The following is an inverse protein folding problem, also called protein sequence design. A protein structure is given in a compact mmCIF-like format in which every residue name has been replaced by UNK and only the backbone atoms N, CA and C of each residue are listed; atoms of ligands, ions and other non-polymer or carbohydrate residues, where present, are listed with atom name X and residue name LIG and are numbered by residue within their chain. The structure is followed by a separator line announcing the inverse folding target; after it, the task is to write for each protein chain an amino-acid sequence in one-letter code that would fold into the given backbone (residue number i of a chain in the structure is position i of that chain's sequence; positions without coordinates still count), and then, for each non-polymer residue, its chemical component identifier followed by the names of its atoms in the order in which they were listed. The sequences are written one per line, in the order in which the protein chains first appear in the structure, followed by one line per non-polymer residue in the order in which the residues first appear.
data_IF_683809184366
#
_entry.id   IF_683809184366
#
_cell.length_a   1.000
_cell.length_b   1.000
_cell.length_c   1.000
_cell.angle_alpha   90.00
_cell.angle_beta   90.00
_cell.angle_gamma   90.00
#
_symmetry.space_group_name_H-M   'P 1'
#
loop_
_entity.id
_entity.type
_entity.pdbx_description
1 polymer ?
#
# COMPACT_ATOMS: atom_id res chain seq x y z
N UNK A 1 4.65 -8.87 25.51
CA UNK A 1 2.62 -8.70 25.81
C UNK A 1 2.52 -8.80 24.17
N UNK A 2 3.22 -8.05 23.17
CA UNK A 2 2.76 -8.29 22.03
C UNK A 2 2.84 -9.66 21.51
N UNK A 3 4.08 -10.27 21.79
CA UNK A 3 4.43 -11.43 21.31
C UNK A 3 3.56 -12.51 20.65
N UNK A 4 2.34 -12.91 20.79
CA UNK A 4 1.58 -13.84 20.73
C UNK A 4 0.83 -13.24 19.69
N UNK A 5 0.62 -11.95 19.68
CA UNK A 5 -0.08 -10.89 18.49
C UNK A 5 0.92 -11.05 17.13
N UNK A 6 1.85 -11.64 17.06
CA UNK A 6 3.40 -10.99 15.78
C UNK A 6 3.08 -12.46 15.25
N UNK A 7 2.80 -12.45 14.05
CA UNK A 7 2.61 -13.55 12.94
C UNK A 7 4.34 -13.35 12.31
N UNK A 8 4.46 -12.51 12.53
CA UNK A 8 6.26 -12.54 11.55
C UNK A 8 7.14 -11.05 12.05
N UNK A 9 8.33 -11.15 12.47
CA UNK A 9 8.68 -9.71 12.84
C UNK A 9 10.49 -10.34 12.43
N UNK A 10 10.68 -9.29 11.07
CA UNK A 10 12.14 -9.46 10.57
C UNK A 10 12.12 -9.83 8.97
N UNK A 11 13.26 -9.91 8.82
CA UNK A 11 13.43 -10.59 7.27
C UNK A 11 12.42 -11.43 6.42
N UNK A 12 11.24 -11.58 5.83
CA UNK A 12 10.90 -12.41 5.02
C UNK A 12 11.39 -12.51 3.89
N UNK A 13 11.75 -14.39 3.54
CA UNK A 13 11.99 -14.59 1.77
C UNK A 13 10.58 -14.09 0.92
N UNK A 14 10.60 -14.55 -0.16
CA UNK A 14 10.12 -13.85 -1.24
C UNK A 14 8.78 -14.58 -1.04
N UNK A 15 8.61 -16.11 -0.69
CA UNK A 15 7.57 -16.98 -0.50
C UNK A 15 6.64 -16.17 0.77
N UNK A 16 7.12 -16.25 1.74
CA UNK A 16 6.91 -15.53 3.14
C UNK A 16 5.93 -14.24 2.97
N UNK A 17 6.91 -13.11 2.18
CA UNK A 17 6.72 -12.22 2.46
C UNK A 17 5.36 -12.37 1.21
N UNK A 18 5.49 -12.78 0.41
CA UNK A 18 4.23 -12.26 -0.68
C UNK A 18 2.69 -12.92 0.22
N UNK A 19 3.01 -14.24 0.76
CA UNK A 19 2.08 -15.08 2.07
C UNK A 19 1.85 -14.08 2.65
N UNK A 20 2.04 -13.04 3.10
CA UNK A 20 1.77 -12.37 4.50
C UNK A 20 1.21 -11.36 3.89
N UNK A 21 1.60 -10.95 2.42
CA UNK A 21 0.55 -9.86 1.92
C UNK A 21 -0.68 -10.09 1.64
N UNK A 22 -1.22 -11.07 0.80
CA UNK A 22 -2.17 -12.15 0.65
C UNK A 22 -3.24 -12.26 1.99
N UNK A 23 -2.58 -12.60 2.88
CA UNK A 23 -3.31 -12.49 3.92
C UNK A 23 -3.85 -11.53 4.97
N UNK A 24 -2.84 -10.44 4.81
CA UNK A 24 -3.30 -9.24 5.47
C UNK A 24 -4.46 -8.57 5.27
N UNK A 25 -5.51 -7.74 5.27
CA UNK A 25 -6.43 -6.91 5.13
C UNK A 25 -6.23 -5.65 5.23
N UNK A 26 -5.44 -4.84 6.36
CA UNK A 26 -4.80 -3.30 6.05
C UNK A 26 -3.04 -3.80 5.80
N UNK A 27 -2.83 -2.72 5.43
CA UNK A 27 -1.22 -2.00 5.54
C UNK A 27 -0.67 -0.90 6.13
N UNK A 28 0.14 -0.67 6.85
CA UNK A 28 0.02 0.83 7.82
C UNK A 28 1.20 1.26 7.63
N UNK A 29 1.72 2.34 7.34
CA UNK A 29 3.26 3.00 7.20
C UNK A 29 3.38 3.35 8.04
N UNK A 30 4.20 3.81 9.67
CA UNK A 30 4.56 5.07 10.44
C UNK A 30 6.14 6.07 9.87
N UNK A 31 6.68 5.11 8.68
CA UNK A 31 7.58 5.95 8.02
C UNK A 31 7.92 7.25 8.56
N UNK A 32 9.10 7.38 8.74
CA UNK A 32 9.80 9.51 8.77
C UNK A 32 10.31 9.33 7.49
N UNK A 33 10.68 8.85 6.80
CA UNK A 33 11.53 8.67 5.88
C UNK A 33 10.77 7.22 4.53
N UNK A 34 10.32 8.03 3.40
CA UNK A 34 10.41 6.89 2.38
C UNK A 34 10.66 7.83 0.74
N UNK A 35 11.11 6.93 0.41
CA UNK A 35 11.44 7.28 -1.17
C UNK A 35 10.06 7.38 -2.21
N UNK A 36 10.22 5.55 -2.94
CA UNK A 36 8.77 5.64 -3.67
C UNK A 36 7.87 4.37 -3.53
N UNK A 37 7.88 4.08 -1.76
CA UNK A 37 7.08 3.41 -1.37
C UNK A 37 6.88 2.21 -2.27
N UNK A 38 7.73 1.51 -2.56
CA UNK A 38 7.24 0.10 -3.44
C UNK A 38 6.92 -0.69 -2.38
N UNK A 39 7.26 -1.15 -1.44
CA UNK A 39 6.80 -2.19 -0.55
C UNK A 39 4.84 -1.57 -0.04
N UNK A 40 4.96 -0.53 -0.10
CA UNK A 40 2.89 -0.23 -0.41
C UNK A 40 2.61 -0.70 -1.28
N UNK A 41 2.93 -0.27 -2.23
CA UNK A 41 2.43 -0.50 -3.84
C UNK A 41 2.55 -1.78 -3.83
N UNK A 42 3.21 -2.85 -3.64
CA UNK A 42 3.43 -4.15 -3.88
C UNK A 42 1.79 -4.86 -2.34
N UNK A 43 2.48 -4.11 -1.22
CA UNK A 43 1.01 -4.21 -0.41
C UNK A 43 -0.51 -3.99 -0.92
N UNK A 44 -0.26 -3.06 -1.75
CA UNK A 44 -2.18 -2.19 -2.08
C UNK A 44 -1.89 -3.19 -3.64
N UNK A 45 -1.31 -3.79 -4.62
CA UNK A 45 -1.46 -4.57 -5.30
C UNK A 45 -1.86 -6.30 -4.57
N UNK A 46 -1.71 -6.47 -3.88
CA UNK A 46 -2.56 -7.77 -3.23
C UNK A 46 -3.50 -7.14 -2.37
N UNK A 47 -3.99 -6.01 -2.50
CA UNK A 47 -5.64 -6.16 -2.07
C UNK A 47 -5.58 -5.77 -0.76
N UNK A 48 -4.55 -5.21 0.02
CA UNK A 48 -4.44 -4.92 1.41
C UNK A 48 -4.90 -3.13 1.06
N UNK A 49 -5.49 -3.12 2.29
CA UNK A 49 -6.08 -1.67 2.07
C UNK A 49 -5.33 -0.59 3.16
N UNK A 50 -4.65 0.18 2.55
CA UNK A 50 -3.28 1.43 2.95
C UNK A 50 -3.58 2.35 4.00
N UNK A 51 -3.27 2.37 4.92
CA UNK A 51 -3.15 3.62 6.00
C UNK A 51 -1.85 4.16 6.02
N UNK A 52 -1.83 5.77 5.43
CA UNK A 52 -0.58 5.92 5.05
C UNK A 52 -0.22 7.47 5.78
N UNK A 53 1.06 7.97 5.95
CA UNK A 53 0.60 9.46 7.14
C UNK A 53 0.62 10.45 5.51
N UNK A 54 0.06 11.64 5.41
CA UNK A 54 -0.23 12.31 4.30
C UNK A 54 1.27 13.09 4.37
N UNK A 55 2.39 12.83 3.89
CA UNK A 55 3.34 13.23 3.92
C UNK A 55 4.17 11.86 3.12
N UNK A 56 5.26 12.35 2.60
CA UNK A 56 6.51 11.47 1.62
C UNK A 56 5.83 11.18 0.79
N UNK A 57 6.02 10.15 -0.62
CA UNK A 57 5.64 10.25 -1.64
C UNK A 57 4.36 9.63 -1.68
N UNK A 58 3.69 9.13 -0.43
CA UNK A 58 1.94 8.72 -0.90
C UNK A 58 1.18 9.09 -0.83
N UNK A 59 0.83 10.79 -0.68
CA UNK A 59 0.12 11.75 -1.66
C UNK A 59 0.37 11.55 -3.14
N UNK A 60 0.97 11.48 -3.28
CA UNK A 60 1.25 11.02 -4.68
C UNK A 60 0.89 9.77 -5.84
N UNK A 61 1.27 8.80 -4.63
CA UNK A 61 0.81 7.19 -5.02
C UNK A 61 -0.52 6.83 -5.80
N UNK A 62 -1.15 7.73 -4.25
CA UNK A 62 -2.51 7.38 -4.14
C UNK A 62 -3.71 8.25 -5.08
N UNK A 63 -4.70 7.40 -5.69
CA UNK A 63 -5.50 8.35 -6.46
C UNK A 63 -6.21 9.02 -5.70
N UNK A 64 -6.32 10.27 -6.35
CA UNK A 64 -7.30 11.76 -5.71
C UNK A 64 -8.38 11.75 -5.09
N UNK A 65 -9.41 10.21 -5.69
CA UNK A 65 -10.72 10.21 -5.01
C UNK A 65 -10.34 8.96 -3.66
N UNK A 66 -8.87 8.41 -3.45
CA UNK A 66 -9.14 7.86 -2.24
C UNK A 66 -8.22 8.27 -1.20
N UNK A 67 -7.69 9.35 -1.24
CA UNK A 67 -7.18 10.15 -0.47
C UNK A 67 -7.34 10.62 0.97
N UNK A 68 -8.58 10.60 1.16
CA UNK A 68 -9.33 11.10 2.38
C UNK A 68 -9.73 9.47 2.68
N UNK A 69 -9.35 8.64 2.58
CA UNK A 69 -9.93 7.50 3.03
C UNK A 69 -8.86 6.62 3.38
N UNK A 70 -7.26 7.29 2.64
CA UNK A 70 -6.12 5.95 2.42
C UNK A 70 -4.67 7.20 3.97
N UNK A 71 -5.50 8.43 4.00
CA UNK A 71 -4.26 9.34 4.65
C UNK A 71 -4.58 9.74 5.74
N UNK A 72 -3.67 9.92 6.78
CA UNK A 72 -4.07 9.49 8.13
C UNK A 72 -3.34 11.51 8.44
N UNK A 73 -3.15 11.97 9.18
CA UNK A 73 -2.29 13.76 9.66
C UNK A 73 -2.09 13.39 11.50
N UNK A 74 -2.62 12.09 12.52
CA UNK A 74 -1.90 11.83 13.76
C UNK A 74 -1.91 10.57 14.07
N UNK A 75 -1.47 10.79 14.75
CA UNK A 75 -1.84 8.78 15.68
C UNK A 75 -3.18 8.87 15.98
N UNK A 76 -3.97 9.26 16.51
CA UNK A 76 -5.19 9.45 16.54
C UNK A 76 -6.45 9.41 15.79
N UNK A 77 -5.74 9.81 14.42
CA UNK A 77 -6.26 9.92 13.61
C UNK A 77 -6.24 8.52 12.63
N UNK A 78 -4.93 7.78 12.52
CA UNK A 78 -4.67 6.69 12.23
C UNK A 78 -5.26 5.25 13.23
N UNK A 79 -5.69 5.68 14.11
CA UNK A 79 -6.01 5.00 15.15
C UNK A 79 -7.46 4.80 14.78
N UNK A 80 -7.92 5.92 14.67
CA UNK A 80 -9.71 5.78 14.14
C UNK A 80 -10.08 5.51 12.73
N UNK A 81 -9.06 5.67 11.99
CA UNK A 81 -9.17 5.39 10.69
C UNK A 81 -9.22 3.56 10.41
N UNK A 82 -8.26 2.96 11.40
CA UNK A 82 -8.21 1.75 11.35
C UNK A 82 -9.37 1.22 11.93
N UNK A 83 -9.93 1.52 12.98
CA UNK A 83 -11.14 1.06 13.83
C UNK A 83 -12.16 0.90 11.91
N UNK A 84 -12.73 1.79 11.77
CA UNK A 84 -13.40 2.30 10.77
C UNK A 84 -13.24 1.03 9.64
N UNK A 85 -11.98 0.95 9.47
CA UNK A 85 -11.59 -0.33 8.42
C UNK A 85 -11.66 -1.23 8.86
N UNK A 86 -11.91 -1.51 10.03
CA UNK A 86 -11.96 -3.02 10.40
C UNK A 86 -13.00 -3.43 10.70
N UNK A 87 -13.80 -2.28 11.18
CA UNK A 87 -16.00 -3.02 11.33
C UNK A 87 -16.43 -2.53 10.13
N UNK A 88 -15.64 -2.34 9.34
CA UNK A 88 -16.33 -2.12 7.61
C UNK A 88 -15.55 -3.56 6.61
N UNK A 89 -15.40 -4.51 6.90
CA UNK A 89 -14.91 -6.05 6.01
C UNK A 89 -15.13 -5.61 4.36
N UNK A 90 -16.42 -5.86 4.24
CA UNK A 90 -16.29 -5.81 2.72
C UNK A 90 -16.10 -4.31 2.36
N UNK A 91 -16.64 -3.06 2.98
CA UNK A 91 -16.08 -2.01 2.25
C UNK A 91 -15.07 -1.81 2.02
N UNK A 92 -13.94 -2.19 3.34
CA UNK A 92 -12.52 -2.12 2.97
C UNK A 92 -12.45 -3.08 1.51
N UNK A 93 -12.64 -4.39 1.83
CA UNK A 93 -11.93 -5.00 0.88
C UNK A 93 -12.37 -4.93 -0.41
N UNK A 94 -13.95 -4.42 -1.01
CA UNK A 94 -14.16 -3.39 -2.33
C UNK A 94 -13.11 -2.46 -2.71
N UNK A 95 -12.62 -1.40 -1.90
CA UNK A 95 -11.88 -0.80 -1.67
C UNK A 95 -10.54 -0.85 -2.26
N UNK A 96 -9.84 -2.01 -1.48
CA UNK A 96 -8.77 -2.48 -1.68
C UNK A 96 -8.45 -2.75 -3.20
N UNK A 97 -9.56 -3.86 -3.53
CA UNK A 97 -9.47 -4.04 -4.77
C UNK A 97 -9.52 -3.19 -5.91
N UNK A 98 -10.19 -1.76 -5.96
CA UNK A 98 -10.30 -0.80 -6.68
C UNK A 98 -8.37 -0.10 -6.60
N UNK A 99 -8.10 -0.01 -5.53
CA UNK A 99 -6.70 0.40 -5.63
C UNK A 99 -5.92 -0.16 -6.17
N UNK A 100 -6.09 -1.60 -5.87
CA UNK A 100 -5.05 -2.48 -6.55
C UNK A 100 -4.60 -2.52 -8.42
N UNK A 101 -6.29 -2.33 -8.69
CA UNK A 101 -6.58 -1.59 -9.93
C UNK A 101 -5.98 -0.23 -10.43
N UNK A 102 -5.61 0.68 -9.52
CA UNK A 102 -5.55 2.54 -9.88
C UNK A 102 -3.56 1.87 -9.85
N UNK A 103 -3.01 1.21 -8.75
CA UNK A 103 -1.36 1.06 -8.45
C UNK A 103 -1.17 0.14 -9.54
N UNK A 104 -1.80 -0.63 -10.53
CA UNK A 104 -1.24 -2.12 -11.20
C UNK A 104 -0.61 -0.90 -12.97
N UNK A 105 -0.53 0.08 -12.83
CA UNK A 105 0.10 0.97 -13.57
C UNK A 105 1.66 1.11 -13.29
N UNK A 106 1.89 0.99 -11.92
CA UNK A 106 3.87 0.79 -11.57
C UNK A 106 4.27 -0.89 -11.80
N UNK A 107 3.11 -1.69 -12.30
CA UNK A 107 3.66 -3.17 -12.99
C UNK A 107 4.98 -3.00 -13.56
N UNK A 108 6.07 -3.58 -13.60
CA UNK A 108 6.76 -3.49 -14.81
C UNK A 108 6.33 -3.93 -16.12
N UNK A 109 5.23 -4.84 -16.12
CA UNK A 109 5.04 -4.85 -17.83
C UNK A 109 4.53 -3.51 -18.12
N UNK A 110 4.15 -2.67 -17.64
CA UNK A 110 3.52 -1.54 -18.14
C UNK A 110 4.88 -0.54 -17.95
N UNK A 111 5.55 -0.02 -17.04
CA UNK A 111 6.43 0.78 -16.81
C UNK A 111 7.52 0.17 -17.47
N UNK A 112 8.13 -0.50 -17.98
CA UNK A 112 9.19 -1.30 -19.02
C UNK A 112 9.04 -0.52 -20.50
N UNK A 113 7.82 -0.83 -20.95
CA UNK A 113 7.34 -0.56 -21.94
C UNK A 113 7.29 0.86 -22.09
N UNK A 114 7.24 1.70 -21.50
CA UNK A 114 7.50 3.53 -21.58
C UNK A 114 8.54 3.55 -21.02
N UNK A 115 9.38 2.75 -20.54
CA UNK A 115 10.78 3.21 -20.65
C UNK A 115 11.74 2.44 -22.04
N UNK A 116 11.20 1.41 -22.55
CA UNK A 116 11.49 1.77 -23.88
C UNK A 116 11.03 2.19 -25.20
N UNK A 117 10.02 2.73 -24.79
CA UNK A 117 9.45 4.14 -26.14
C UNK A 117 9.89 5.31 -25.56
N UNK A 118 10.39 5.80 -24.24
CA UNK A 118 10.99 7.09 -24.28
C UNK A 118 12.50 6.75 -24.65
N UNK A 119 13.69 5.80 -23.90
CA UNK A 119 14.85 5.17 -25.06
C UNK A 119 15.19 5.54 -26.41
N UNK A 120 14.03 4.47 -27.37
CA UNK A 120 14.39 4.35 -28.56
C UNK A 120 13.57 5.92 -29.14
N UNK A 121 13.35 7.22 -28.42
CA UNK A 121 13.41 8.06 -28.95
C UNK A 121 14.14 9.26 -28.93
N UNK A 122 15.53 8.91 -27.60
CA UNK A 122 16.47 9.49 -27.66
C UNK A 122 17.68 8.97 -28.52
N UNK A 123 17.51 8.09 -29.25
CA UNK A 123 18.30 7.38 -29.99
C UNK A 123 18.16 7.57 -31.38
#
# INVERSE_FOLDING_TARGET
RLQEQIIHVGYADAATYRQLLWEAAVTISTAQHEFFGISILEAIYAQTFPLLPNRLSYPELIPNEWLSDCLYYSQDDLVTRLRTVLVQPGKTRKRAKGLATAVSKYDWSQIALRYDDFFTKLI
#
